data_IF_829893513333
#
_entry.id   IF_829893513333
#
_cell.length_a   1.000
_cell.length_b   1.000
_cell.length_c   1.000
_cell.angle_alpha   90.00
_cell.angle_beta   90.00
_cell.angle_gamma   90.00
#
_symmetry.space_group_name_H-M   'P 1'
#
loop_
_entity.id
_entity.type
_entity.pdbx_description
1 polymer ?
#
# COMPACT_ATOMS: atom_id res chain seq x y z
N UNK A 1 22.04 -6.82 -3.96
CA UNK A 1 20.83 -7.86 -3.25
C UNK A 1 19.49 -7.13 -4.08
N UNK A 2 19.03 -8.16 -4.49
CA UNK A 2 17.42 -7.65 -5.53
C UNK A 2 16.08 -7.73 -4.59
N UNK A 3 16.02 -6.26 -3.43
CA UNK A 3 14.81 -6.22 -3.27
C UNK A 3 13.69 -6.42 -3.91
N UNK A 4 12.85 -7.38 -3.71
CA UNK A 4 11.34 -8.03 -4.27
C UNK A 4 10.59 -7.87 -3.40
N UNK A 5 10.14 -7.01 -3.02
CA UNK A 5 8.71 -6.67 -2.39
C UNK A 5 7.58 -7.75 -2.46
N UNK A 6 7.30 -7.75 -4.03
CA UNK A 6 5.74 -8.59 -4.39
C UNK A 6 6.55 -9.39 -5.29
N UNK A 7 6.70 -10.66 -5.60
CA UNK A 7 7.02 -11.36 -6.74
C UNK A 7 6.25 -11.33 -7.84
N UNK A 8 5.44 -11.36 -7.34
CA UNK A 8 3.52 -11.36 -8.34
C UNK A 8 3.63 -9.78 -9.62
N UNK A 9 4.01 -8.81 -8.88
CA UNK A 9 3.97 -7.25 -9.15
C UNK A 9 4.70 -7.54 -10.82
N UNK A 10 5.51 -8.20 -10.73
CA UNK A 10 6.75 -8.36 -11.93
C UNK A 10 6.05 -8.38 -13.41
N UNK A 11 5.42 -9.83 -12.91
CA UNK A 11 4.51 -10.69 -14.27
C UNK A 11 3.46 -10.04 -14.48
N UNK A 12 2.51 -9.09 -13.75
CA UNK A 12 1.47 -8.62 -14.11
C UNK A 12 2.09 -7.34 -14.72
N UNK A 13 2.71 -6.19 -14.31
CA UNK A 13 3.48 -5.03 -14.56
C UNK A 13 4.07 -5.63 -16.20
N UNK A 14 5.09 -6.35 -16.51
CA UNK A 14 5.65 -6.93 -17.38
C UNK A 14 4.31 -6.87 -18.86
N UNK A 15 3.03 -7.42 -18.49
CA UNK A 15 2.04 -7.97 -19.24
C UNK A 15 1.42 -6.31 -19.68
N UNK A 16 1.13 -5.24 -18.92
CA UNK A 16 0.48 -4.10 -19.03
C UNK A 16 -0.74 -4.55 -18.34
N UNK A 17 -0.78 -5.50 -17.37
CA UNK A 17 -2.57 -5.62 -17.03
C UNK A 17 -2.85 -4.99 -15.57
N UNK A 18 -1.45 -4.11 -14.82
CA UNK A 18 -1.70 -2.78 -13.89
C UNK A 18 -2.87 -1.96 -14.64
N UNK A 19 -3.75 -1.79 -14.18
CA UNK A 19 -4.33 -0.18 -14.16
C UNK A 19 -4.13 1.01 -13.08
N UNK A 20 -4.05 2.29 -13.87
CA UNK A 20 -3.38 3.41 -12.71
C UNK A 20 -4.44 4.41 -13.07
N UNK A 21 -5.22 4.54 -11.70
CA UNK A 21 -5.93 5.52 -11.35
C UNK A 21 -5.88 6.74 -10.44
N UNK A 22 -6.27 7.78 -10.75
CA UNK A 22 -5.29 8.98 -10.10
C UNK A 22 -7.16 9.26 -9.62
N UNK A 23 -7.96 9.27 -8.15
CA UNK A 23 -8.76 9.79 -7.95
C UNK A 23 -8.78 11.15 -7.82
N UNK A 24 -9.84 11.90 -7.89
CA UNK A 24 -10.14 13.38 -7.98
C UNK A 24 -11.08 13.64 -6.63
N UNK A 25 -11.34 12.87 -5.78
CA UNK A 25 -12.27 13.00 -4.49
C UNK A 25 -11.21 13.94 -4.08
N UNK A 26 -12.67 14.61 -2.84
CA UNK A 26 -11.48 15.64 -2.17
C UNK A 26 -11.96 15.52 -0.80
N UNK A 27 -13.19 14.32 -0.89
CA UNK A 27 -13.74 13.69 0.54
C UNK A 27 -13.87 12.07 0.55
N UNK A 28 -14.46 11.18 1.82
CA UNK A 28 -14.61 9.88 1.64
C UNK A 28 -15.79 9.24 0.69
N UNK A 29 -16.53 10.86 0.98
CA UNK A 29 -17.83 10.12 0.25
C UNK A 29 -17.75 10.34 -1.26
N UNK A 30 -17.28 10.93 -1.77
CA UNK A 30 -16.39 11.24 -3.59
C UNK A 30 -15.91 9.63 -3.98
N UNK A 31 -14.74 9.46 -2.50
CA UNK A 31 -13.53 8.36 -2.42
C UNK A 31 -14.09 6.86 -2.85
N UNK A 32 -15.81 6.79 -1.72
CA UNK A 32 -16.89 5.56 -1.98
C UNK A 32 -17.14 5.20 -3.31
N UNK A 33 -17.70 6.75 -4.02
CA UNK A 33 -18.16 6.42 -5.50
C UNK A 33 -16.88 6.12 -6.68
N UNK A 34 -15.84 6.57 -6.24
CA UNK A 34 -14.63 6.47 -7.49
C UNK A 34 -13.87 4.94 -6.85
N UNK A 35 -14.07 4.64 -6.27
CA UNK A 35 -14.11 3.21 -5.75
C UNK A 35 -15.15 2.07 -6.18
N UNK A 36 -16.56 2.24 -6.08
CA UNK A 36 -17.26 1.77 -6.16
C UNK A 36 -17.13 1.28 -8.06
N UNK A 37 -16.64 2.59 -8.62
CA UNK A 37 -16.58 2.30 -9.82
C UNK A 37 -15.39 1.61 -10.44
N UNK A 38 -14.25 1.73 -9.84
CA UNK A 38 -13.24 0.82 -10.01
C UNK A 38 -13.54 -0.57 -9.70
N UNK A 39 -14.24 -0.86 -8.57
CA UNK A 39 -14.57 -2.40 -8.27
C UNK A 39 -15.51 -3.14 -9.47
N UNK A 40 -16.73 -2.33 -9.97
CA UNK A 40 -17.29 -2.99 -10.87
C UNK A 40 -16.69 -2.68 -12.64
N UNK A 41 -15.48 -2.01 -12.62
CA UNK A 41 -14.83 -2.08 -13.81
C UNK A 41 -13.70 -3.13 -13.94
N UNK A 42 -13.32 -3.31 -12.74
CA UNK A 42 -12.27 -4.43 -12.48
C UNK A 42 -12.99 -6.28 -12.68
N UNK A 43 -14.42 -6.34 -12.10
CA UNK A 43 -15.50 -7.26 -11.92
C UNK A 43 -15.53 -7.74 -13.58
N UNK A 44 -16.36 -6.63 -13.96
CA UNK A 44 -16.55 -7.13 -15.61
C UNK A 44 -15.26 -7.24 -16.51
N UNK A 45 -13.73 -6.73 -16.33
CA UNK A 45 -13.32 -6.96 -17.31
C UNK A 45 -12.14 -8.63 -16.83
N UNK A 46 -11.78 -8.93 -18.38
CA UNK A 46 -10.93 -10.39 -17.95
C UNK A 46 -9.45 -9.96 -17.22
N UNK A 47 -8.87 -10.78 -16.87
CA UNK A 47 -7.61 -10.56 -16.17
C UNK A 47 -6.25 -10.63 -16.80
N UNK A 48 -6.63 -11.10 -18.29
CA UNK A 48 -5.82 -11.23 -19.35
C UNK A 48 -5.66 -9.21 -19.85
N UNK A 49 -6.12 -8.96 -19.28
CA UNK A 49 -6.45 -6.99 -19.71
C UNK A 49 -6.26 -6.29 -18.68
N UNK A 50 -6.99 -6.73 -17.34
CA UNK A 50 -6.57 -5.98 -15.96
C UNK A 50 -6.76 -6.83 -15.30
N UNK A 51 -5.78 -7.52 -14.77
CA UNK A 51 -5.13 -8.42 -13.53
C UNK A 51 -5.26 -7.58 -12.29
N UNK A 52 -5.12 -6.28 -12.11
CA UNK A 52 -5.34 -5.35 -10.82
C UNK A 52 -5.25 -3.65 -11.24
N UNK A 53 -6.22 -3.49 -10.16
CA UNK A 53 -5.92 -1.47 -10.14
C UNK A 53 -5.38 -0.90 -8.67
N UNK A 54 -4.49 0.05 -9.20
CA UNK A 54 -4.19 0.69 -8.40
C UNK A 54 -4.92 2.58 -8.53
N UNK A 55 -5.85 2.46 -7.38
CA UNK A 55 -6.45 3.53 -6.93
C UNK A 55 -5.49 4.65 -6.29
N UNK A 56 -5.03 5.67 -7.06
CA UNK A 56 -3.94 6.49 -6.04
C UNK A 56 -5.20 7.90 -5.51
N UNK A 57 -5.28 8.45 -4.46
CA UNK A 57 -5.95 9.34 -3.59
C UNK A 57 -5.16 10.45 -3.30
N UNK A 58 -4.68 11.25 -4.18
CA UNK A 58 -3.91 12.58 -3.85
C UNK A 58 -4.39 13.72 -2.96
N UNK A 59 -6.11 13.79 -2.99
CA UNK A 59 -6.78 14.25 -2.44
C UNK A 59 -7.40 14.86 -1.19
N UNK A 60 -7.10 13.56 -0.93
CA UNK A 60 -8.16 13.19 0.70
C UNK A 60 -7.43 11.79 1.36
N UNK A 61 -7.70 11.57 2.40
CA UNK A 61 -6.84 10.74 3.36
C UNK A 61 -5.67 10.96 3.76
N UNK A 62 -4.96 11.43 3.90
CA UNK A 62 -3.85 12.07 4.17
C UNK A 62 -3.54 11.55 5.86
N UNK A 63 -4.62 11.58 6.61
CA UNK A 63 -4.05 10.66 7.93
C UNK A 63 -4.53 9.26 7.96
N UNK A 64 -3.76 9.05 8.31
CA UNK A 64 -3.44 7.31 8.32
C UNK A 64 -4.43 6.45 9.05
N UNK A 65 -4.65 7.42 10.01
CA UNK A 65 -6.08 6.63 11.24
C UNK A 65 -7.29 6.98 10.16
N UNK A 66 -7.59 7.65 9.51
CA UNK A 66 -9.04 8.00 9.04
C UNK A 66 -8.73 7.29 7.63
N UNK A 67 -7.28 7.23 7.12
CA UNK A 67 -7.17 6.14 5.94
C UNK A 67 -7.60 4.72 6.23
N UNK A 68 -7.38 4.34 7.59
CA UNK A 68 -7.54 2.80 8.32
C UNK A 68 -9.20 2.86 8.55
N UNK A 69 -9.84 3.67 9.14
CA UNK A 69 -10.94 3.74 8.97
C UNK A 69 -11.74 3.55 7.97
N UNK A 70 -11.71 4.28 6.84
CA UNK A 70 -12.00 3.53 5.06
C UNK A 70 -12.09 2.45 4.82
N UNK A 71 -10.78 1.68 5.21
CA UNK A 71 -10.74 0.58 4.91
C UNK A 71 -11.92 -0.53 5.15
N UNK A 72 -12.17 -0.46 6.14
CA UNK A 72 -13.57 -0.99 6.84
C UNK A 72 -14.34 -0.86 5.93
N UNK A 73 -14.80 0.77 5.40
CA UNK A 73 -15.98 0.79 4.60
C UNK A 73 -15.88 0.49 3.35
N UNK A 74 -14.17 0.21 2.91
CA UNK A 74 -14.02 -0.52 1.61
C UNK A 74 -14.48 -1.93 1.63
N UNK A 75 -14.17 -2.37 2.24
CA UNK A 75 -14.42 -3.98 2.97
C UNK A 75 -16.11 -3.74 2.85
N UNK A 76 -16.61 -3.51 3.36
CA UNK A 76 -18.42 -3.28 3.23
C UNK A 76 -18.44 -2.99 2.13
N UNK A 77 -17.85 -2.17 1.51
CA UNK A 77 -18.66 -2.10 -0.09
C UNK A 77 -18.38 -3.04 -0.95
N UNK A 78 -17.21 -4.11 -1.09
CA UNK A 78 -17.22 -5.15 -1.81
C UNK A 78 -18.21 -6.36 -1.07
N UNK A 79 -18.81 -6.45 -0.25
CA UNK A 79 -19.12 -7.26 0.55
C UNK A 79 -21.14 -6.99 0.11
N UNK A 80 -21.17 -5.38 -0.26
CA UNK A 80 -22.24 -5.28 -0.38
C UNK A 80 -23.08 -5.06 -2.15
N UNK A 81 -21.33 -5.36 -2.22
CA UNK A 81 -21.38 -5.55 -4.31
C UNK A 81 -21.44 -6.97 -5.15
N UNK A 82 -21.88 -7.70 -3.85
CA UNK A 82 -21.38 -9.50 -3.83
C UNK A 82 -20.24 -9.22 -4.63
N UNK A 83 -19.37 -8.75 -4.14
CA UNK A 83 -17.87 -9.27 -4.81
C UNK A 83 -16.82 -9.92 -3.79
N UNK A 84 -17.44 -10.60 -2.21
CA UNK A 84 -16.68 -11.17 -1.74
C UNK A 84 -16.07 -12.15 -1.76
N UNK A 85 -15.20 -13.11 -1.50
CA UNK A 85 -14.29 -13.99 -2.69
C UNK A 85 -14.13 -13.72 -3.97
N UNK A 86 -14.12 -12.64 -4.58
CA UNK A 86 -14.10 -12.20 -6.07
C UNK A 86 -12.85 -11.26 -6.16
N UNK A 87 -12.83 -10.25 -5.09
CA UNK A 87 -12.58 -9.14 -5.23
C UNK A 87 -11.74 -8.90 -3.66
N UNK A 88 -10.66 -8.47 -3.67
CA UNK A 88 -10.34 -7.42 -2.09
C UNK A 88 -9.55 -6.26 -2.16
N UNK A 89 -9.30 -5.64 -1.35
CA UNK A 89 -9.08 -4.10 -1.55
C UNK A 89 -7.81 -4.49 -0.42
N UNK A 90 -6.87 -4.36 -1.03
CA UNK A 90 -5.59 -4.22 0.16
C UNK A 90 -5.05 -2.63 0.09
N UNK A 91 -4.03 -2.20 1.23
CA UNK A 91 -3.17 -0.82 1.12
C UNK A 91 -2.19 0.18 1.12
N UNK A 92 -1.88 1.23 0.68
CA UNK A 92 -0.93 1.63 0.67
C UNK A 92 -0.96 2.85 0.87
N UNK A 93 -0.20 3.67 2.44
CA UNK A 93 -0.37 4.43 2.73
C UNK A 93 1.36 5.80 3.04
N UNK A 94 1.72 6.83 2.77
CA UNK A 94 2.86 7.53 3.16
C UNK A 94 3.20 7.19 4.58
N UNK A 95 1.98 7.28 5.56
CA UNK A 95 2.66 7.17 7.30
C UNK A 95 1.87 5.27 7.26
N UNK A 96 1.81 4.43 6.28
CA UNK A 96 1.74 3.01 6.95
C UNK A 96 2.52 3.08 8.53
N UNK A 97 1.83 2.56 8.85
CA UNK A 97 2.51 1.87 10.13
C UNK A 97 1.96 0.43 10.58
N UNK A 98 2.54 -0.75 10.62
CA UNK A 98 1.72 -1.96 11.36
C UNK A 98 1.54 -2.02 12.92
N UNK A 99 0.56 -2.55 13.55
CA UNK A 99 0.11 -2.44 14.43
C UNK A 99 1.68 -3.36 15.19
N UNK A 100 1.82 -2.55 16.43
CA UNK A 100 2.99 -3.08 17.54
C UNK A 100 4.03 -2.54 16.66
N UNK A 101 4.11 -1.70 15.57
CA UNK A 101 5.46 -1.27 15.25
C UNK A 101 5.69 0.32 15.59
N UNK A 102 6.67 0.67 15.96
CA UNK A 102 7.20 2.17 15.90
C UNK A 102 7.34 2.65 14.42
N UNK A 103 6.65 4.47 14.73
CA UNK A 103 6.23 4.97 13.29
C UNK A 103 7.67 4.79 12.50
N UNK A 104 8.80 4.62 12.80
CA UNK A 104 9.79 5.03 11.77
C UNK A 104 10.86 3.52 11.87
N UNK A 105 10.09 2.48 12.35
CA UNK A 105 10.41 1.29 11.86
C UNK A 105 10.14 1.23 10.58
N UNK A 106 11.50 0.66 9.93
CA UNK A 106 11.83 0.38 8.89
C UNK A 106 10.92 -0.40 7.68
N UNK A 107 10.65 -1.73 8.50
CA UNK A 107 9.54 -2.74 7.69
C UNK A 107 8.14 -2.28 7.14
N UNK A 108 7.38 -0.79 7.94
CA UNK A 108 6.72 -0.18 7.52
C UNK A 108 6.74 0.50 6.26
N UNK A 109 7.70 0.15 5.38
CA UNK A 109 8.36 0.74 4.15
C UNK A 109 7.67 -0.24 3.19
N UNK A 110 7.24 -1.50 3.31
CA UNK A 110 6.80 -2.58 2.58
C UNK A 110 5.48 -2.03 2.19
N UNK A 111 4.88 -1.09 2.62
CA UNK A 111 3.31 -0.87 2.84
C UNK A 111 2.92 0.86 2.16
N UNK A 112 4.67 1.72 2.45
CA UNK A 112 3.96 2.57 2.34
C UNK A 112 4.62 3.03 0.42
N UNK A 113 3.67 4.56 0.18
CA UNK A 113 3.61 4.65 -0.75
C UNK A 113 3.66 6.40 -0.92
N UNK A 114 3.56 6.80 -2.33
CA UNK A 114 3.91 8.67 -2.23
C UNK A 114 2.27 9.07 -1.62
N UNK A 115 0.94 8.28 -2.33
CA UNK A 115 0.00 8.90 -1.72
C UNK A 115 -0.83 7.75 -1.14
N UNK A 116 -2.13 7.76 -0.34
CA UNK A 116 -2.80 7.13 0.19
C UNK A 116 -3.39 6.29 -1.23
N UNK A 117 -3.47 4.65 -1.28
CA UNK A 117 -3.10 3.95 -2.27
C UNK A 117 -4.49 2.90 -1.99
N UNK A 118 -5.75 2.61 -2.89
CA UNK A 118 -6.13 1.29 -2.94
C UNK A 118 -6.03 0.39 -3.99
N UNK A 119 -5.37 -0.45 -3.03
CA UNK A 119 -5.08 -1.92 -4.42
C UNK A 119 -6.03 -2.62 -4.57
N UNK A 120 -6.76 -3.04 -5.54
CA UNK A 120 -7.80 -3.86 -6.09
C UNK A 120 -7.18 -5.38 -6.34
N UNK A 121 -7.72 -5.84 -5.82
CA UNK A 121 -7.06 -7.50 -6.36
C UNK A 121 -8.25 -8.08 -6.65
N UNK A 122 -8.07 -9.39 -7.46
CA UNK A 122 -8.66 -10.18 -7.79
C UNK A 122 -8.00 -11.53 -6.73
N UNK A 123 -8.81 -11.99 -6.03
CA UNK A 123 -8.86 -13.45 -5.28
C UNK A 123 -7.69 -14.15 -5.81
N UNK A 124 -8.56 -14.95 -7.42
CA UNK A 124 -8.11 -15.84 -8.28
C UNK A 124 -6.85 -15.57 -8.52
N UNK A 125 -6.36 -14.41 -8.93
CA UNK A 125 -5.22 -14.33 -9.14
C UNK A 125 -4.20 -14.10 -8.23
N UNK A 126 -4.91 -14.08 -6.72
CA UNK A 126 -3.48 -13.67 -5.50
C UNK A 126 -3.26 -15.98 -5.26
N UNK A 127 -4.56 -16.30 -5.50
CA UNK A 127 -4.35 -17.60 -5.37
C UNK A 127 -3.58 -18.77 -6.22
N UNK A 128 -3.64 -18.39 -7.57
CA UNK A 128 -2.65 -18.55 -8.69
C UNK A 128 -1.20 -18.57 -8.01
N UNK A 129 -0.90 -16.93 -7.57
CA UNK A 129 0.28 -16.58 -7.21
C UNK A 129 0.92 -17.54 -6.03
N UNK A 130 0.07 -18.06 -4.96
CA UNK A 130 0.57 -18.24 -3.70
C UNK A 130 0.76 -19.97 -4.09
N UNK A 131 0.15 -20.54 -5.04
CA UNK A 131 0.29 -22.24 -5.85
C UNK A 131 1.49 -22.36 -6.25
N UNK A 132 2.00 -21.12 -7.31
CA UNK A 132 3.28 -20.97 -7.99
C UNK A 132 4.16 -20.98 -6.69
N UNK A 133 4.06 -19.89 -5.76
CA UNK A 133 4.97 -19.98 -5.00
C UNK A 133 4.45 -20.11 -2.86
N UNK A 134 4.72 -21.71 -3.06
CA UNK A 134 4.04 -22.08 -1.90
C UNK A 134 4.56 -21.23 -0.32
N UNK A 135 5.34 -20.77 -0.55
CA UNK A 135 6.58 -20.00 0.51
C UNK A 135 6.15 -18.48 0.66
N UNK A 136 4.80 -17.85 0.26
CA UNK A 136 4.69 -16.94 0.42
C UNK A 136 4.53 -15.95 1.54
N UNK A 137 4.22 -16.78 2.78
CA UNK A 137 4.62 -16.26 4.07
C UNK A 137 6.21 -15.96 4.80
N UNK A 138 6.79 -17.00 3.79
CA UNK A 138 8.33 -16.61 3.80
C UNK A 138 8.62 -15.41 2.59
N UNK A 139 8.22 -15.08 2.09
CA UNK A 139 8.41 -13.67 0.81
C UNK A 139 8.23 -12.40 2.16
N UNK A 140 7.23 -12.64 2.70
CA UNK A 140 6.65 -11.34 3.61
C UNK A 140 8.24 -11.20 5.23
N UNK A 141 8.31 -12.16 5.65
CA UNK A 141 9.97 -12.50 6.44
C UNK A 141 10.96 -12.10 6.15
N UNK A 142 11.26 -12.58 4.81
CA UNK A 142 12.59 -12.03 3.81
C UNK A 142 12.35 -10.84 3.86
N UNK A 143 11.30 -9.98 3.23
CA UNK A 143 11.45 -8.97 2.99
C UNK A 143 11.32 -7.89 4.06
N UNK A 144 11.23 -8.29 5.02
CA UNK A 144 11.23 -7.93 6.70
C UNK A 144 12.51 -7.78 6.81
N UNK A 145 13.42 -9.03 6.48
CA UNK A 145 14.70 -9.13 7.47
C UNK A 145 16.03 -8.17 6.05
N UNK A 146 15.69 -8.13 4.68
CA UNK A 146 16.09 -7.27 3.72
C UNK A 146 15.97 -5.83 4.43
N UNK A 147 14.99 -5.12 4.74
CA UNK A 147 14.67 -4.12 5.35
C UNK A 147 15.32 -3.64 6.56
N UNK A 148 15.73 -4.31 7.45
CA UNK A 148 15.96 -4.34 8.87
C UNK A 148 17.73 -4.32 8.46
N UNK A 149 18.19 -5.31 7.30
CA UNK A 149 19.52 -5.25 6.94
C UNK A 149 19.80 -3.92 6.25
N UNK A 150 19.27 -3.62 5.72
CA UNK A 150 18.78 -1.73 4.54
C UNK A 150 18.92 -1.16 5.49
N UNK A 151 18.32 -0.98 6.56
CA UNK A 151 18.09 0.55 7.35
C UNK A 151 17.26 0.83 6.85
N UNK A 152 17.07 2.25 7.54
CA UNK A 152 16.58 3.31 7.30
C UNK A 152 17.22 4.76 6.13
N UNK A 153 18.37 4.10 6.59
CA UNK A 153 19.68 5.25 5.10
C UNK A 153 19.46 4.56 4.22
N UNK A 154 19.79 3.02 4.17
CA UNK A 154 19.60 1.82 2.79
C UNK A 154 18.47 2.17 2.11
N UNK A 155 17.49 2.35 2.43
CA UNK A 155 15.87 2.30 2.14
C UNK A 155 16.23 3.99 1.19
N UNK A 156 15.98 4.96 2.05
CA UNK A 156 16.49 6.11 1.58
C UNK A 156 17.27 6.84 0.41
N UNK A 157 18.27 5.57 0.24
CA UNK A 157 19.08 5.58 -0.20
C UNK A 157 18.58 5.08 -1.81
N UNK A 158 17.58 4.02 -2.10
CA UNK A 158 17.10 3.87 -3.08
C UNK A 158 16.11 4.82 -3.44
N UNK A 159 16.01 5.65 -3.33
CA UNK A 159 15.09 6.73 -4.04
C UNK A 159 13.88 6.40 -4.64
N UNK A 160 13.13 5.44 -3.74
CA UNK A 160 11.62 4.61 -3.92
C UNK A 160 10.78 5.39 -3.28
N UNK A 161 10.14 5.74 -3.77
CA UNK A 161 8.93 6.60 -2.96
C UNK A 161 9.27 7.83 -2.22
N UNK A 162 8.31 8.38 -1.58
CA UNK A 162 8.01 9.44 -0.66
C UNK A 162 9.10 9.25 0.49
N UNK A 163 10.16 10.06 0.81
CA UNK A 163 10.87 10.04 1.59
C UNK A 163 10.09 9.36 2.95
N UNK A 164 10.28 7.82 3.35
CA UNK A 164 10.30 7.88 4.60
C UNK A 164 10.50 9.38 5.66
N UNK A 165 9.29 9.88 6.86
CA UNK A 165 9.82 10.82 7.65
C UNK A 165 10.96 10.03 8.28
N UNK A 166 11.94 10.39 7.70
CA UNK A 166 13.71 10.48 8.72
C UNK A 166 13.36 11.50 9.22
N UNK A 167 13.87 11.59 10.52
CA UNK A 167 14.03 12.87 11.28
C UNK A 167 15.31 13.18 11.10
N UNK A 168 15.50 14.46 10.56
CA UNK A 168 16.95 15.13 9.93
C UNK A 168 17.73 14.50 11.27
N UNK A 169 18.74 13.97 10.82
CA UNK A 169 19.86 13.84 11.89
C UNK A 169 19.93 14.95 12.25
N UNK A 170 19.49 15.76 13.31
CA UNK A 170 20.40 16.97 13.80
C UNK A 170 19.50 17.77 14.80
N UNK A 171 17.96 17.43 15.00
CA UNK A 171 17.52 18.44 16.08
C UNK A 171 17.79 17.89 17.49
N UNK A 172 18.75 18.43 17.47
CA UNK A 172 19.19 18.36 19.18
C UNK A 172 18.32 19.13 20.02
N UNK A 173 17.65 18.60 20.84
CA UNK A 173 16.81 19.44 22.10
C UNK A 173 17.22 20.53 22.51
N UNK A 174 17.06 22.16 21.97
CA UNK A 174 17.85 22.96 22.84
C UNK A 174 17.22 22.69 24.52
N UNK A 175 18.17 22.50 25.23
CA UNK A 175 17.97 22.98 26.16
C UNK A 175 17.50 24.34 27.09
N UNK A 176 16.90 24.41 27.30
CA UNK A 176 16.44 26.01 28.28
C UNK A 176 16.93 25.65 29.50
N UNK A 177 18.72 26.05 29.24
CA UNK A 177 18.74 26.80 30.51
C UNK A 177 17.96 27.74 31.74
N UNK A 178 17.85 27.71 32.39
CA UNK A 178 17.35 28.58 33.94
C UNK A 178 18.54 30.20 33.79
N UNK A 179 17.54 31.10 33.14
CA UNK A 179 17.99 32.40 33.20
C UNK A 179 17.63 32.83 34.88
N UNK A 180 18.01 34.24 35.46
CA UNK A 180 18.40 34.15 36.87
C UNK A 180 17.01 35.42 36.93
#
# INVERSE_FOLDING_TARGET
MLFRSCPFAKGVHAKGQIHYVVSAATDARELVGDLQHELEALAEISAEKRDTTLLIVPGCMEDFLDFNDFLALADELVEAMDLGGILQVASFHPQFQFDGTDVDDVTNCTNRAPYPTLHLLREDSIDRAVEVFPEAEAIFERNMEVLEELGSDGWAALEVGPRCPVHPPGAAAGGSGPQP
#
